data_IF_477168478044
#
_entry.id   IF_477168478044
#
_cell.length_a   1.000
_cell.length_b   1.000
_cell.length_c   1.000
_cell.angle_alpha   90.00
_cell.angle_beta   90.00
_cell.angle_gamma   90.00
#
_symmetry.space_group_name_H-M   'P 1'
#
loop_
_entity.id
_entity.type
_entity.pdbx_description
1 polymer ?
#
# COMPACT_ATOMS: atom_id res chain seq x y z
N UNK A 1 14.83 -19.79 -8.96
CA UNK A 1 13.07 -19.65 -8.58
C UNK A 1 12.73 -21.24 -8.26
N UNK A 2 11.78 -21.43 -7.44
CA UNK A 2 10.91 -22.83 -8.25
C UNK A 2 10.37 -23.02 -8.89
N UNK A 3 10.07 -23.57 -10.31
CA UNK A 3 9.09 -23.50 -10.65
C UNK A 3 8.23 -25.46 -10.85
N UNK A 4 6.96 -24.86 -10.44
CA UNK A 4 5.66 -25.42 -10.39
C UNK A 4 5.74 -26.76 -11.53
N UNK A 5 5.11 -27.46 -11.65
CA UNK A 5 5.14 -28.37 -12.76
C UNK A 5 3.78 -29.45 -12.80
N UNK A 6 3.27 -29.48 -11.45
CA UNK A 6 1.98 -30.18 -11.12
C UNK A 6 0.91 -29.41 -11.17
N UNK A 7 0.84 -27.97 -10.81
CA UNK A 7 -0.15 -26.71 -10.54
C UNK A 7 0.07 -25.58 -11.02
N UNK A 8 -0.57 -24.57 -11.37
CA UNK A 8 -0.63 -23.26 -11.49
C UNK A 8 -0.40 -22.84 -9.91
N UNK A 9 0.51 -21.89 -9.75
CA UNK A 9 0.76 -21.23 -8.12
C UNK A 9 -0.20 -20.59 -8.08
N UNK A 10 -0.35 -19.96 -6.91
CA UNK A 10 -1.94 -18.93 -6.83
C UNK A 10 -0.86 -17.46 -6.13
N UNK A 11 -1.10 -16.33 -6.24
CA UNK A 11 -0.71 -15.27 -5.89
C UNK A 11 -1.19 -14.10 -5.92
N UNK A 12 -1.12 -12.62 -5.00
CA UNK A 12 -1.69 -11.83 -5.30
C UNK A 12 -0.33 -10.61 -5.50
N UNK A 13 -0.81 -9.05 -6.07
CA UNK A 13 -0.18 -8.65 -6.55
C UNK A 13 0.04 -7.21 -5.32
N UNK A 14 0.02 -7.99 -4.03
CA UNK A 14 0.71 -7.21 -2.75
C UNK A 14 -0.86 -6.40 -2.00
N UNK A 15 -1.19 -5.49 -1.95
CA UNK A 15 -1.94 -4.77 -0.87
C UNK A 15 -3.68 -5.71 -0.18
N UNK A 16 -3.14 -6.02 0.67
CA UNK A 16 -4.64 -6.61 1.76
C UNK A 16 -5.16 -5.59 2.16
N UNK A 17 -6.93 -5.81 2.75
CA UNK A 17 -7.16 -4.68 3.93
C UNK A 17 -6.45 -4.73 4.52
N UNK A 18 -6.38 -3.05 5.33
CA UNK A 18 -6.25 -3.21 6.85
C UNK A 18 -6.98 -3.14 7.93
N UNK A 19 -6.57 -3.04 9.13
CA UNK A 19 -7.29 -3.17 10.59
C UNK A 19 -7.51 -1.54 10.67
N UNK A 20 -8.65 -1.09 11.11
CA UNK A 20 -8.66 0.56 11.18
C UNK A 20 -7.95 1.24 12.14
N UNK A 21 -7.51 0.40 13.42
CA UNK A 21 -6.14 1.05 14.00
C UNK A 21 -4.81 1.12 13.44
N UNK A 22 -4.56 0.07 12.27
CA UNK A 22 -3.58 0.35 11.88
C UNK A 22 -3.72 1.71 10.77
N UNK A 23 -5.07 1.67 10.38
CA UNK A 23 -5.02 2.67 8.80
C UNK A 23 -4.89 3.80 9.21
N UNK A 24 -5.51 4.26 10.55
CA UNK A 24 -5.56 5.60 11.13
C UNK A 24 -4.01 6.13 12.30
N UNK A 25 -3.57 5.24 12.32
CA UNK A 25 -2.13 5.38 12.75
C UNK A 25 -0.92 5.82 11.30
N UNK A 26 -1.45 5.21 10.77
CA UNK A 26 -0.77 5.50 9.06
C UNK A 26 -0.96 6.65 8.80
N UNK A 27 -2.07 7.33 8.52
CA UNK A 27 -2.55 8.38 8.30
C UNK A 27 -2.03 9.70 9.01
N UNK A 28 -1.74 9.70 10.30
CA UNK A 28 -1.31 10.23 11.02
C UNK A 28 0.21 10.67 10.56
N UNK A 29 0.96 9.63 10.46
CA UNK A 29 2.20 9.38 10.54
C UNK A 29 2.45 10.29 9.01
N UNK A 30 1.42 9.89 8.26
CA UNK A 30 1.78 10.73 7.09
C UNK A 30 1.22 11.99 6.73
N UNK A 31 0.58 12.46 8.15
CA UNK A 31 -0.15 14.22 8.43
C UNK A 31 1.16 14.80 9.03
N UNK A 32 2.35 13.87 9.59
CA UNK A 32 3.15 14.50 10.39
C UNK A 32 2.91 14.70 11.86
N UNK A 33 1.60 13.69 12.27
CA UNK A 33 1.66 13.81 13.69
C UNK A 33 2.62 12.65 14.68
N UNK A 34 2.64 13.51 15.60
CA UNK A 34 3.30 12.32 16.71
C UNK A 34 2.40 11.23 17.24
N UNK A 35 3.63 9.84 17.10
CA UNK A 35 2.88 8.75 17.34
C UNK A 35 3.75 8.27 17.97
N UNK A 36 3.28 6.75 18.73
CA UNK A 36 4.24 6.04 19.66
C UNK A 36 4.95 5.21 18.43
N UNK A 37 6.29 5.13 18.15
CA UNK A 37 6.86 4.32 17.76
C UNK A 37 6.97 2.35 17.74
N UNK A 38 6.61 2.13 19.39
CA UNK A 38 6.75 1.02 19.63
C UNK A 38 5.31 0.25 19.36
N UNK A 39 4.20 0.94 19.36
CA UNK A 39 2.53 0.71 19.58
C UNK A 39 2.40 0.56 17.85
N UNK A 40 3.20 1.07 17.16
CA UNK A 40 2.68 1.10 15.64
C UNK A 40 3.42 -0.13 15.36
N UNK A 41 4.63 -0.41 15.44
CA UNK A 41 5.65 -1.18 15.09
C UNK A 41 4.80 -2.71 15.38
N UNK A 42 4.23 -2.77 16.57
CA UNK A 42 3.27 -3.68 17.53
C UNK A 42 2.32 -4.07 16.35
N UNK A 43 1.70 -3.15 16.06
CA UNK A 43 0.21 -3.07 15.32
C UNK A 43 0.35 -3.46 14.11
N UNK A 44 1.32 -3.16 13.16
CA UNK A 44 2.22 -3.36 11.88
C UNK A 44 2.32 -5.04 12.30
N UNK A 45 3.25 -5.39 12.50
CA UNK A 45 3.20 -7.12 12.64
C UNK A 45 2.46 -7.93 13.16
N UNK A 46 1.35 -7.70 14.10
CA UNK A 46 0.13 -8.11 13.86
C UNK A 46 -0.46 -7.78 12.54
N UNK A 47 -0.76 -7.38 12.36
CA UNK A 47 -1.65 -6.56 10.73
C UNK A 47 -0.80 -7.95 9.99
N UNK A 48 0.67 -7.90 9.80
CA UNK A 48 0.89 -8.60 8.80
C UNK A 48 0.88 -10.40 9.43
N UNK A 49 0.83 -10.92 10.14
CA UNK A 49 0.57 -12.07 10.89
C UNK A 49 -0.91 -12.53 10.16
N UNK A 50 -1.86 -11.51 10.41
CA UNK A 50 -3.02 -11.93 10.45
C UNK A 50 -3.43 -11.98 8.87
N UNK A 51 -2.86 -11.06 8.05
CA UNK A 51 -2.96 -11.40 6.68
C UNK A 51 -2.45 -12.33 6.14
N UNK A 52 -1.18 -12.54 6.38
CA UNK A 52 -0.56 -13.79 5.97
C UNK A 52 -1.25 -15.25 6.15
N UNK A 53 -2.34 -15.06 7.36
CA UNK A 53 -2.74 -16.53 7.89
C UNK A 53 -3.70 -16.68 7.22
N UNK A 54 -4.48 -15.49 6.71
CA UNK A 54 -5.80 -15.37 5.45
C UNK A 54 -5.10 -15.75 4.29
N UNK A 55 -4.10 -15.72 3.96
CA UNK A 55 -3.51 -15.62 2.50
C UNK A 55 -3.01 -17.41 2.63
N UNK A 56 -2.56 -18.06 3.76
CA UNK A 56 -2.82 -19.42 3.98
C UNK A 56 -3.86 -20.42 4.20
N UNK A 57 -4.95 -19.78 4.57
CA UNK A 57 -6.00 -20.26 4.50
C UNK A 57 -7.23 -20.26 3.48
N UNK A 58 -6.91 -19.47 2.39
CA UNK A 58 -7.22 -19.22 1.48
C UNK A 58 -6.69 -20.09 0.23
N UNK A 59 -5.58 -20.66 0.59
CA UNK A 59 -4.54 -21.45 -0.49
C UNK A 59 -4.05 -20.47 -1.51
N UNK A 60 -3.38 -19.40 -0.96
CA UNK A 60 -2.63 -18.36 -1.83
C UNK A 60 -0.94 -19.60 -1.53
N UNK A 61 -0.35 -19.73 -3.01
CA UNK A 61 1.10 -20.53 -2.74
C UNK A 61 2.16 -19.52 -1.99
N UNK A 62 2.25 -18.47 -2.70
CA UNK A 62 3.32 -17.32 -2.77
C UNK A 62 2.72 -15.90 -1.88
N UNK A 63 2.62 -15.95 -0.64
CA UNK A 63 2.10 -15.03 -0.41
C UNK A 63 2.90 -13.84 -0.69
N UNK A 64 2.57 -12.58 0.23
CA UNK A 64 3.27 -11.36 0.96
C UNK A 64 2.90 -10.59 2.64
N UNK A 65 3.08 -9.36 2.25
CA UNK A 65 3.21 -8.63 3.43
C UNK A 65 1.94 -8.09 3.72
N UNK A 66 1.07 -8.01 2.24
CA UNK A 66 -0.29 -7.38 2.09
C UNK A 66 -0.18 -5.68 2.16
N UNK A 67 1.12 -5.45 2.35
CA UNK A 67 1.53 -3.95 2.07
C UNK A 67 1.11 -3.43 3.26
N UNK A 68 1.28 -4.28 4.57
CA UNK A 68 0.34 -3.89 5.98
C UNK A 68 1.00 -2.68 6.49
N UNK A 69 2.65 -2.69 6.38
CA UNK A 69 3.36 -1.83 7.09
C UNK A 69 3.66 -0.10 6.65
N UNK A 70 3.01 0.01 5.64
CA UNK A 70 3.20 1.16 4.91
C UNK A 70 1.93 2.08 3.95
N UNK A 71 1.62 3.14 3.88
CA UNK A 71 0.85 3.96 3.55
C UNK A 71 0.19 3.70 2.08
N UNK A 72 1.03 3.77 1.39
CA UNK A 72 0.90 3.17 0.15
C UNK A 72 2.34 3.78 -0.50
N UNK A 73 2.65 2.42 -1.98
CA UNK A 73 3.89 1.96 -2.39
C UNK A 73 4.78 3.17 -3.07
N UNK A 74 3.94 4.47 -3.65
CA UNK A 74 4.74 5.61 -3.36
C UNK A 74 4.88 6.39 -2.61
N UNK A 75 4.11 6.53 -1.61
CA UNK A 75 4.39 7.09 -0.89
C UNK A 75 5.33 7.20 0.60
N UNK A 76 5.92 5.34 0.47
CA UNK A 76 6.83 5.29 1.04
C UNK A 76 8.43 6.02 0.79
N UNK A 77 8.67 5.99 -0.54
CA UNK A 77 9.34 6.09 -1.25
C UNK A 77 10.68 7.43 -0.35
N UNK A 78 9.62 8.10 -0.49
CA UNK A 78 9.91 9.95 -0.02
C UNK A 78 10.26 9.62 1.50
N UNK A 79 9.46 8.42 2.34
CA UNK A 79 10.40 8.42 3.42
C UNK A 79 11.84 7.81 4.33
N UNK A 80 12.03 6.90 2.65
CA UNK A 80 12.94 6.04 2.88
C UNK A 80 13.96 6.70 2.06
N UNK A 81 13.97 7.30 1.23
CA UNK A 81 14.92 7.73 0.24
C UNK A 81 14.75 9.56 0.02
N UNK A 82 16.16 9.78 0.55
CA UNK A 82 16.63 11.14 -0.48
C UNK A 82 16.31 11.69 -1.56
N UNK A 83 16.10 12.99 -1.69
CA UNK A 83 15.83 13.47 -3.42
C UNK A 83 14.10 13.07 -3.91
N UNK A 84 13.85 12.36 -2.81
CA UNK A 84 12.06 12.48 -3.38
C UNK A 84 11.18 12.97 -2.63
N UNK A 85 10.14 13.82 -3.25
CA UNK A 85 8.85 13.87 -2.68
C UNK A 85 8.59 15.55 -3.46
N UNK A 86 8.10 16.18 -2.71
CA UNK A 86 7.93 17.62 -3.24
C UNK A 86 5.97 17.42 -3.97
N UNK A 87 5.90 18.96 -4.72
CA UNK A 87 4.79 18.76 -5.80
C UNK A 87 4.98 18.87 -6.96
N UNK A 88 5.03 17.74 -7.17
CA UNK A 88 4.84 17.38 -9.11
C UNK A 88 3.96 18.87 -9.93
N UNK A 89 4.80 19.28 -10.87
CA UNK A 89 4.28 20.23 -11.83
C UNK A 89 4.31 19.80 -12.72
N UNK A 90 2.93 18.55 -13.17
CA UNK A 90 2.02 17.86 -14.43
C UNK A 90 1.88 18.60 -15.20
N UNK A 91 2.65 18.49 -16.92
CA UNK A 91 1.55 19.20 -17.70
C UNK A 91 0.05 18.73 -17.37
N UNK A 92 -1.29 19.25 -18.08
CA UNK A 92 -2.14 18.75 -17.88
C UNK A 92 -2.02 17.77 -19.15
N UNK A 93 -2.91 16.28 -18.44
CA UNK A 93 -2.61 15.59 -19.81
C UNK A 93 -3.48 15.61 -20.79
N UNK A 94 -3.46 14.75 -21.95
CA UNK A 94 -4.23 15.29 -23.45
C UNK A 94 -5.51 14.84 -23.55
N UNK A 95 -6.27 13.92 -22.48
CA UNK A 95 -7.20 13.88 -22.45
C UNK A 95 -7.97 14.88 -21.90
N UNK A 96 -7.33 15.82 -20.72
CA UNK A 96 -8.59 16.99 -19.96
C UNK A 96 -8.72 18.01 -21.24
N UNK A 97 -7.70 18.01 -22.28
CA UNK A 97 -7.67 19.12 -23.44
C UNK A 97 -8.72 18.80 -24.38
N UNK A 98 -8.78 17.47 -24.70
CA UNK A 98 -9.03 16.21 -25.57
C UNK A 98 -10.96 16.52 -25.14
N UNK A 99 -10.81 15.80 -24.41
CA UNK A 99 -12.53 15.86 -23.56
C UNK A 99 -12.32 16.77 -21.98
N UNK A 100 -12.84 18.09 -22.02
CA UNK A 100 -12.79 18.95 -21.11
C UNK A 100 -14.07 18.89 -20.27
N UNK A 101 -14.91 18.06 -20.20
CA UNK A 101 -15.73 17.71 -19.85
C UNK A 101 -15.71 16.82 -18.41
N UNK A 102 -14.47 15.63 -18.52
CA UNK A 102 -14.12 15.13 -17.58
C UNK A 102 -13.51 15.84 -16.44
N UNK A 103 -13.30 17.42 -16.48
CA UNK A 103 -12.57 18.17 -15.50
C UNK A 103 -14.04 18.76 -14.20
N UNK A 104 -15.26 18.03 -14.93
CA UNK A 104 -16.48 18.54 -13.73
C UNK A 104 -16.44 16.98 -12.57
N UNK A 105 -16.15 16.24 -13.17
CA UNK A 105 -15.78 14.86 -12.18
C UNK A 105 -14.43 14.85 -11.38
N UNK A 106 -13.59 15.73 -11.39
CA UNK A 106 -12.36 16.07 -10.27
C UNK A 106 -13.15 16.89 -9.38
N UNK A 107 -13.95 16.73 -8.67
CA UNK A 107 -14.26 17.52 -7.60
C UNK A 107 -12.99 16.90 -6.49
#
# INVERSE_FOLDING_TARGET
MKASRDRILITHVGSLPRNEKLSDMLVRQEAGEAFDAAEMAAEMDKAVRHVVQKQKDAGVDIGNDGEQQRGGFQTYVPQRMSGFGGVSKRRRGREFEEFPEMMNYLK
#
